data_IF_191848706181
#
_entry.id   IF_191848706181
#
_cell.length_a   1.000
_cell.length_b   1.000
_cell.length_c   1.000
_cell.angle_alpha   90.00
_cell.angle_beta   90.00
_cell.angle_gamma   90.00
#
_symmetry.space_group_name_H-M   'P 1'
#
loop_
_entity.id
_entity.type
_entity.pdbx_description
1 polymer ?
#
# COMPACT_ATOMS: atom_id res chain seq x y z
N UNK A 1 -4.64 -10.02 -7.55
CA UNK A 1 -4.66 -9.22 -8.26
C UNK A 1 -5.02 -8.37 -7.38
N UNK A 2 -3.83 -7.25 -6.72
CA UNK A 2 -3.67 -5.81 -5.65
C UNK A 2 -3.66 -5.01 -6.20
N UNK A 3 -4.08 -3.84 -5.60
CA UNK A 3 -4.33 -2.53 -6.12
C UNK A 3 -3.66 -1.42 -5.19
N UNK A 4 -2.68 -0.69 -5.52
CA UNK A 4 -1.99 0.35 -4.91
C UNK A 4 -2.59 1.64 -5.05
N UNK A 5 -2.68 2.38 -3.45
CA UNK A 5 -3.25 4.48 -4.17
C UNK A 5 -1.89 4.31 -3.55
N UNK A 6 -1.51 5.76 -4.32
CA UNK A 6 -0.53 6.32 -4.55
C UNK A 6 -0.80 7.89 -4.55
N UNK A 7 0.01 8.98 -3.77
CA UNK A 7 0.18 10.38 -3.55
C UNK A 7 0.44 11.03 -2.64
N UNK A 8 0.73 12.49 -2.54
CA UNK A 8 1.20 13.55 -1.34
C UNK A 8 0.31 12.81 -0.03
N UNK A 9 1.11 13.02 0.59
CA UNK A 9 0.65 13.03 2.11
C UNK A 9 -0.61 13.82 2.46
N UNK A 10 -1.55 13.40 2.74
CA UNK A 10 -3.15 13.66 3.12
C UNK A 10 -4.06 13.78 2.32
N UNK A 11 -3.68 13.24 1.03
CA UNK A 11 -4.26 13.32 -0.41
C UNK A 11 -6.24 12.00 0.24
N UNK A 12 -6.32 11.83 1.62
CA UNK A 12 -7.30 10.74 1.60
C UNK A 12 -7.25 9.22 1.05
N UNK A 13 -6.03 8.81 0.46
CA UNK A 13 -5.74 7.58 -0.10
C UNK A 13 -6.22 6.78 0.84
N UNK A 14 -6.26 6.29 2.28
CA UNK A 14 -6.99 5.72 2.87
C UNK A 14 -8.52 5.47 3.04
N UNK A 15 -8.98 6.86 3.08
CA UNK A 15 -10.19 6.91 2.87
C UNK A 15 -10.79 6.60 1.92
N UNK A 16 -10.26 6.90 1.23
CA UNK A 16 -10.68 6.26 -0.36
C UNK A 16 -10.50 4.79 -0.50
N UNK A 17 -9.42 3.83 0.12
CA UNK A 17 -9.54 2.23 0.38
C UNK A 17 -10.72 1.71 1.13
N UNK A 18 -10.69 2.28 2.55
CA UNK A 18 -12.10 2.36 3.16
C UNK A 18 -13.34 2.29 2.83
N UNK A 19 -13.74 3.18 1.72
CA UNK A 19 -14.50 3.69 1.32
C UNK A 19 -15.19 2.13 -0.25
N UNK A 20 -14.19 2.11 -0.73
CA UNK A 20 -13.98 1.19 -2.01
C UNK A 20 -14.11 -0.47 -1.45
N UNK A 21 -13.64 -0.55 -0.54
CA UNK A 21 -13.43 -2.34 0.20
C UNK A 21 -15.08 -2.39 0.89
N UNK A 22 -15.53 -1.42 1.35
CA UNK A 22 -16.83 -1.36 1.85
C UNK A 22 -17.95 -1.64 0.80
N UNK A 23 -17.78 -1.03 -0.10
CA UNK A 23 -18.68 -0.32 -1.15
C UNK A 23 -18.70 -1.72 -1.92
N UNK A 24 -17.32 -2.49 -2.77
CA UNK A 24 -17.38 -4.06 -3.40
C UNK A 24 -17.22 -5.09 -2.89
N UNK A 25 -16.92 -4.88 -1.29
CA UNK A 25 -16.96 -6.15 -0.31
C UNK A 25 -15.42 -6.94 -0.34
N UNK A 26 -14.24 -6.24 -0.54
CA UNK A 26 -13.32 -6.31 -0.75
C UNK A 26 -12.53 -6.20 0.64
N UNK A 27 -11.69 -7.32 0.48
CA UNK A 27 -10.66 -7.46 1.69
C UNK A 27 -9.68 -5.96 1.47
N UNK A 28 -9.91 -4.97 2.68
CA UNK A 28 -8.65 -4.07 2.88
C UNK A 28 -7.26 -4.45 3.65
N UNK A 29 -6.32 -4.36 3.16
CA UNK A 29 -5.22 -4.57 3.58
C UNK A 29 -4.34 -3.24 4.31
N UNK A 30 -4.75 -2.89 5.72
CA UNK A 30 -4.47 -1.77 6.60
C UNK A 30 -2.89 -2.22 7.08
N UNK A 31 -2.10 -2.27 6.19
CA UNK A 31 -0.80 -2.37 6.58
C UNK A 31 0.07 -0.93 6.07
N UNK A 32 1.01 -0.59 7.31
CA UNK A 32 1.89 0.57 7.12
C UNK A 32 2.71 0.34 6.43
N UNK A 33 3.00 0.57 5.14
CA UNK A 33 4.00 0.42 4.23
C UNK A 33 5.63 0.25 4.86
N UNK A 34 5.14 1.34 5.76
CA UNK A 34 6.36 1.25 6.25
C UNK A 34 6.96 0.03 7.34
N UNK A 35 5.79 -0.67 8.12
CA UNK A 35 5.96 -1.54 8.62
C UNK A 35 6.98 -3.48 7.71
N UNK A 36 5.92 -2.99 6.89
CA UNK A 36 6.23 -4.22 5.74
C UNK A 36 7.45 -3.84 5.56
N UNK A 37 7.77 -2.22 4.57
CA UNK A 37 8.82 -2.61 4.37
C UNK A 37 10.15 -2.68 4.87
N UNK A 38 9.91 -2.55 6.57
CA UNK A 38 11.02 -3.20 7.62
C UNK A 38 10.83 -4.63 7.92
N UNK A 39 9.80 -5.54 7.82
CA UNK A 39 9.72 -6.56 7.51
C UNK A 39 10.37 -7.33 6.30
N UNK A 40 10.25 -7.01 5.50
CA UNK A 40 10.95 -7.32 3.95
C UNK A 40 12.21 -6.96 3.83
N UNK A 41 12.81 -6.08 4.75
CA UNK A 41 14.52 -5.91 5.13
C UNK A 41 14.84 -4.69 3.89
N UNK A 42 13.37 -3.87 3.47
CA UNK A 42 13.42 -2.67 2.60
C UNK A 42 13.41 -1.27 3.42
N UNK A 43 14.99 -1.34 3.55
CA UNK A 43 15.48 -0.07 4.15
C UNK A 43 15.50 1.26 3.51
N UNK A 44 14.59 1.54 2.48
CA UNK A 44 14.99 2.30 1.87
C UNK A 44 13.64 2.11 0.85
N UNK A 45 12.37 3.17 1.07
CA UNK A 45 11.40 3.48 -0.08
C UNK A 45 11.65 3.77 -1.22
N UNK A 46 12.78 4.16 -1.61
CA UNK A 46 13.80 4.26 -2.96
C UNK A 46 14.22 3.36 -3.54
N UNK A 47 14.49 2.31 -3.01
CA UNK A 47 14.84 0.69 -3.69
C UNK A 47 14.00 0.20 -4.12
N UNK A 48 12.17 0.64 -4.02
CA UNK A 48 10.74 -0.25 -4.19
C UNK A 48 10.64 0.51 -5.55
N UNK A 49 11.57 1.62 -5.81
CA UNK A 49 11.03 2.25 -7.56
C UNK A 49 11.90 1.30 -8.84
N UNK A 50 10.67 0.29 -9.34
CA UNK A 50 11.00 -0.05 -10.14
C UNK A 50 11.19 -1.49 -10.72
N UNK A 51 10.90 -2.15 -8.79
CA UNK A 51 10.27 -3.49 -8.72
C UNK A 51 9.14 -3.79 -8.76
N UNK A 52 8.19 -4.40 -9.04
CA UNK A 52 6.68 -4.74 -8.99
C UNK A 52 6.69 -5.52 -8.15
N UNK A 53 7.18 -6.84 -7.85
CA UNK A 53 7.37 -7.69 -6.87
C UNK A 53 7.43 -7.86 -5.76
N UNK A 54 7.84 -6.73 -5.03
CA UNK A 54 7.90 -6.07 -3.70
C UNK A 54 6.97 -5.33 -3.21
N UNK A 55 6.00 -4.83 -4.18
CA UNK A 55 4.51 -3.98 -3.89
C UNK A 55 3.76 -5.44 -3.32
N UNK A 56 3.90 -6.31 -2.88
CA UNK A 56 3.52 -7.49 -3.27
C UNK A 56 3.17 -8.90 -2.49
N UNK A 57 3.58 -8.64 -1.27
CA UNK A 57 4.31 -10.21 -0.58
C UNK A 57 3.81 -9.16 0.47
#
# INVERSE_FOLDING_TARGET
>A
MKIGLCGAQGTGKTTLARALARELGLPLIEEQVRLVAREMGIENPRALKGNPELGGQ
#
